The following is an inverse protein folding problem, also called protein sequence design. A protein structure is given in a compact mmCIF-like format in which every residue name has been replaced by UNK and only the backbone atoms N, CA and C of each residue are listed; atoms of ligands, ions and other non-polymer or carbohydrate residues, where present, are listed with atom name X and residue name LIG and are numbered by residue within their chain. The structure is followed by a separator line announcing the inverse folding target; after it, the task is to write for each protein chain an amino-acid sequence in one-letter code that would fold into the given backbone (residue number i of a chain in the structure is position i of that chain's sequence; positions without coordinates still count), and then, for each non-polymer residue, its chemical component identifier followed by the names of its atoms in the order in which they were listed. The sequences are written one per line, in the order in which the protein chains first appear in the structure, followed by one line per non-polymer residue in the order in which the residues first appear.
data_IF_877383786247
#
_entry.id   IF_877383786247
#
_cell.length_a   1.000
_cell.length_b   1.000
_cell.length_c   1.000
_cell.angle_alpha   90.00
_cell.angle_beta   90.00
_cell.angle_gamma   90.00
#
_symmetry.space_group_name_H-M   'P 1'
#
loop_
_entity.id
_entity.type
_entity.pdbx_description
1 polymer ?
#
# COMPACT_ATOMS: atom_id res chain seq x y z
N UNK A 1 20.97 -14.00 -12.83
CA UNK A 1 21.12 -13.10 -11.86
C UNK A 1 19.56 -12.83 -12.13
N UNK A 2 18.65 -13.27 -11.11
CA UNK A 2 16.81 -13.05 -10.80
C UNK A 2 17.12 -12.31 -9.36
N UNK A 3 16.95 -10.76 -9.91
CA UNK A 3 16.99 -10.03 -9.14
C UNK A 3 15.76 -10.45 -7.98
N UNK A 4 15.95 -10.67 -6.83
CA UNK A 4 15.20 -10.86 -5.77
C UNK A 4 14.20 -9.17 -5.72
N UNK A 5 13.13 -9.53 -6.50
CA UNK A 5 12.05 -9.11 -6.09
C UNK A 5 11.74 -8.66 -5.07
N UNK A 6 12.11 -7.63 -4.25
CA UNK A 6 11.37 -7.17 -3.42
C UNK A 6 10.03 -7.55 -2.88
N UNK A 7 9.38 -8.78 -2.33
CA UNK A 7 7.85 -9.32 -2.68
C UNK A 7 6.69 -7.64 -2.41
N UNK A 8 6.89 -7.30 -3.64
CA UNK A 8 6.08 -6.26 -4.03
C UNK A 8 4.52 -6.51 -3.43
N UNK A 9 3.66 -6.25 -2.74
CA UNK A 9 2.45 -6.12 -3.04
C UNK A 9 1.52 -6.36 -4.22
N UNK A 10 1.23 -7.57 -5.05
CA UNK A 10 -0.09 -7.52 -5.74
C UNK A 10 -0.69 -7.87 -5.22
N UNK A 11 -2.01 -7.31 -5.85
CA UNK A 11 -3.31 -7.13 -5.37
C UNK A 11 -3.85 -7.72 -6.34
N UNK A 12 -5.09 -9.36 -5.99
CA UNK A 12 -6.12 -9.62 -7.36
C UNK A 12 -6.89 -9.12 -7.16
N UNK A 13 -8.10 -8.48 -8.07
CA UNK A 13 -9.43 -8.47 -8.06
C UNK A 13 -10.13 -9.30 -8.18
N UNK A 14 -11.57 -9.54 -7.20
CA UNK A 14 -12.30 -10.61 -7.81
C UNK A 14 -13.76 -10.27 -8.57
N UNK A 15 -14.25 -10.53 -9.00
CA UNK A 15 -15.89 -10.03 -9.29
C UNK A 15 -17.27 -11.72 -9.12
N UNK A 16 -18.38 -10.91 -8.11
CA UNK A 16 -19.20 -12.03 -8.11
C UNK A 16 -19.58 -12.72 -9.73
N UNK A 17 -20.27 -13.94 -9.76
CA UNK A 17 -20.85 -14.40 -11.20
C UNK A 17 -21.46 -13.71 -11.85
N UNK A 18 -22.39 -12.65 -11.16
CA UNK A 18 -23.68 -12.31 -11.82
C UNK A 18 -22.89 -10.80 -12.09
N UNK A 19 -21.70 -10.43 -12.21
CA UNK A 19 -21.34 -8.88 -12.12
C UNK A 19 -21.76 -8.32 -13.51
N UNK A 20 -21.91 -7.15 -13.77
CA UNK A 20 -22.44 -6.84 -14.95
C UNK A 20 -21.40 -7.18 -16.37
N UNK A 21 -21.42 -7.25 -17.35
CA UNK A 21 -20.62 -7.62 -18.15
C UNK A 21 -19.47 -5.88 -18.53
N UNK A 22 -19.77 -4.82 -17.97
CA UNK A 22 -19.11 -3.45 -17.84
C UNK A 22 -18.32 -3.35 -17.00
N UNK A 23 -18.08 -4.55 -16.10
CA UNK A 23 -17.25 -4.15 -15.06
C UNK A 23 -15.89 -5.29 -15.09
N UNK A 24 -16.22 -6.33 -16.20
CA UNK A 24 -14.86 -7.10 -16.64
C UNK A 24 -13.77 -7.13 -16.66
N UNK A 25 -13.61 -5.63 -17.49
CA UNK A 25 -12.24 -4.82 -17.19
C UNK A 25 -11.59 -4.73 -16.19
N UNK A 26 -12.16 -4.88 -14.97
CA UNK A 26 -11.65 -4.17 -13.84
C UNK A 26 -11.12 -5.51 -13.57
N UNK A 27 -11.13 -6.69 -13.65
CA UNK A 27 -11.26 -8.08 -13.02
C UNK A 27 -8.59 -7.83 -14.13
N UNK A 28 -8.53 -8.74 -13.35
CA UNK A 28 -6.82 -8.96 -12.97
C UNK A 28 -5.76 -9.25 -11.60
N UNK A 29 -5.01 -9.36 -11.84
CA UNK A 29 -3.91 -8.90 -11.14
C UNK A 29 -3.41 -7.61 -11.09
N UNK A 30 -2.78 -6.58 -10.14
CA UNK A 30 -2.81 -5.31 -10.00
C UNK A 30 -0.95 -5.64 -8.99
N UNK A 31 -0.86 -5.47 -9.77
CA UNK A 31 1.34 -4.79 -9.73
C UNK A 31 1.69 -3.49 -9.29
N UNK A 32 2.45 -2.95 -8.12
CA UNK A 32 2.79 -1.97 -7.64
C UNK A 32 3.77 -1.20 -8.91
N UNK A 33 3.62 0.24 -9.35
CA UNK A 33 3.88 0.69 -10.31
C UNK A 33 4.31 2.12 -9.94
N UNK A 34 4.03 2.52 -8.74
CA UNK A 34 4.94 3.87 -8.06
C UNK A 34 4.10 4.70 -7.15
N UNK A 35 4.23 5.55 -6.71
CA UNK A 35 3.11 6.19 -5.34
C UNK A 35 2.31 7.44 -5.96
N UNK A 36 1.44 7.64 -5.43
CA UNK A 36 0.43 8.36 -5.62
C UNK A 36 -0.01 9.24 -4.05
N UNK A 37 -0.35 10.08 -4.40
CA UNK A 37 -0.38 10.94 -2.50
C UNK A 37 0.28 10.40 -1.27
N UNK A 38 1.49 9.92 -1.28
CA UNK A 38 2.15 9.12 -0.03
C UNK A 38 1.74 7.90 0.04
N UNK A 39 1.30 7.10 -1.15
CA UNK A 39 0.45 5.72 -1.10
C UNK A 39 0.83 5.22 -2.24
N UNK A 40 1.25 4.05 -2.16
CA UNK A 40 1.56 3.11 -3.50
C UNK A 40 0.64 2.91 -4.18
N UNK A 41 0.90 3.00 -5.43
CA UNK A 41 -0.10 3.12 -6.84
C UNK A 41 -0.09 1.71 -7.94
N UNK A 42 -1.03 0.94 -8.25
CA UNK A 42 -1.08 -0.02 -8.85
C UNK A 42 -1.94 0.18 -9.81
N UNK A 43 -1.02 -1.11 -10.81
CA UNK A 43 -1.86 -0.83 -12.71
C UNK A 43 -1.99 -2.58 -12.98
N UNK A 44 -2.89 -2.95 -13.23
CA UNK A 44 -3.43 -3.96 -13.86
C UNK A 44 -2.49 -4.91 -14.83
N UNK A 45 -2.10 -5.59 -14.44
CA UNK A 45 -1.50 -6.62 -15.65
C UNK A 45 -2.23 -7.07 -16.26
N UNK A 46 -1.21 -6.50 -17.99
CA UNK A 46 -2.33 -7.49 -19.15
C UNK A 46 -1.74 -8.77 -19.23
N UNK A 47 -3.12 -9.20 -19.19
CA UNK A 47 -4.04 -10.47 -19.25
C UNK A 47 -3.46 -11.06 -20.73
N UNK A 48 -2.77 -11.89 -20.21
CA UNK A 48 -1.87 -13.35 -21.46
C UNK A 48 -2.85 -13.03 -22.29
N UNK A 49 -4.36 -13.75 -22.20
CA UNK A 49 -5.86 -14.21 -23.01
C UNK A 49 -5.58 -13.25 -23.93
N UNK A 50 -5.52 -11.78 -23.74
CA UNK A 50 -5.83 -11.09 -25.02
C UNK A 50 -5.00 -11.32 -26.15
N UNK A 51 -4.79 -11.85 -26.90
CA UNK A 51 -3.93 -12.25 -27.91
C UNK A 51 -4.70 -10.85 -29.36
N UNK A 52 -3.89 -9.98 -29.29
CA UNK A 52 -3.88 -8.86 -30.31
C UNK A 52 -5.05 -7.72 -30.17
N UNK A 53 -5.43 -7.75 -28.80
CA UNK A 53 -6.41 -6.21 -28.68
C UNK A 53 -5.29 -5.78 -27.16
N UNK A 54 -5.24 -4.53 -27.70
CA UNK A 54 -4.75 -3.70 -26.86
C UNK A 54 -5.63 -3.52 -25.47
N UNK A 55 -5.53 -3.99 -24.45
CA UNK A 55 -6.12 -3.88 -23.18
C UNK A 55 -6.01 -2.53 -22.59
N UNK A 56 -7.08 -2.08 -22.23
CA UNK A 56 -6.82 -0.32 -21.98
C UNK A 56 -6.53 -0.48 -20.37
N UNK A 57 -5.40 -0.13 -19.98
CA UNK A 57 -4.71 -0.15 -18.30
C UNK A 57 -5.94 0.38 -17.46
N UNK A 58 -5.78 0.33 -16.66
CA UNK A 58 -7.01 0.03 -15.08
C UNK A 58 -5.83 0.72 -13.88
N UNK A 59 -5.82 1.56 -13.38
CA UNK A 59 -5.08 2.09 -12.31
C UNK A 59 -5.82 2.00 -11.26
N UNK A 60 -4.92 1.74 -10.05
CA UNK A 60 -5.67 1.88 -8.80
C UNK A 60 -4.71 2.46 -7.96
N UNK A 61 -5.38 3.31 -7.13
CA UNK A 61 -3.89 4.78 -6.36
C UNK A 61 -5.40 5.76 -5.65
N UNK A 62 -4.54 5.90 -4.63
CA UNK A 62 -5.20 7.01 -3.67
C UNK A 62 -4.93 8.52 -3.84
N UNK A 63 -6.19 9.39 -4.08
CA UNK A 63 -6.71 10.45 -3.75
C UNK A 63 -6.64 11.07 -2.39
N UNK A 64 -6.30 12.14 -1.93
CA UNK A 64 -6.67 12.75 -0.67
C UNK A 64 -7.63 13.58 -0.94
N UNK A 65 -8.03 14.37 0.35
CA UNK A 65 -9.14 14.90 0.32
C UNK A 65 -8.91 16.51 -0.23
N UNK A 66 -7.61 17.06 -0.60
CA UNK A 66 -7.53 18.58 -1.38
C UNK A 66 -8.60 19.15 -1.88
N UNK A 67 -9.14 18.11 -2.87
CA UNK A 67 -10.22 18.64 -4.17
C UNK A 67 -12.11 18.08 -3.59
N UNK A 68 -12.00 17.99 -1.90
CA UNK A 68 -12.75 17.29 -1.33
C UNK A 68 -13.03 16.12 -1.49
N UNK A 69 -14.48 15.64 0.09
CA UNK A 69 -14.41 14.73 0.20
C UNK A 69 -15.08 13.23 -0.97
N UNK A 70 -16.06 14.06 -1.86
CA UNK A 70 -16.65 13.29 -3.18
C UNK A 70 -15.59 12.81 -4.10
N UNK A 71 -14.01 13.13 -4.04
CA UNK A 71 -13.54 13.15 -5.05
C UNK A 71 -12.05 12.04 -4.13
N UNK A 72 -12.02 12.08 -3.08
CA UNK A 72 -10.77 11.34 -1.69
C UNK A 72 -11.09 9.78 -1.76
N UNK A 73 -10.17 9.26 -1.14
CA UNK A 73 -10.02 7.78 -1.32
C UNK A 73 -9.24 6.92 -2.26
N UNK A 74 -9.39 5.87 -2.35
CA UNK A 74 -9.19 4.50 -3.30
C UNK A 74 -9.61 4.92 -5.12
N UNK A 75 -9.26 4.60 -5.86
CA UNK A 75 -9.94 4.99 -7.25
C UNK A 75 -9.48 4.07 -8.09
N UNK A 76 -10.32 4.25 -9.15
CA UNK A 76 -10.09 3.22 -10.28
C UNK A 76 -9.92 4.05 -11.42
N UNK A 77 -9.07 3.98 -12.13
CA UNK A 77 -9.58 5.12 -13.56
C UNK A 77 -8.48 4.58 -14.95
N UNK A 78 -8.83 4.68 -15.71
CA UNK A 78 -7.53 5.09 -17.22
C UNK A 78 -6.25 5.34 -17.12
N UNK A 79 -5.89 6.00 -16.23
CA UNK A 79 -4.75 6.73 -15.41
C UNK A 79 -4.77 7.41 -14.23
N UNK A 80 -3.55 7.62 -13.08
CA UNK A 80 -3.48 8.33 -12.32
C UNK A 80 -4.09 10.02 -12.35
N UNK A 81 -5.11 10.46 -11.59
CA UNK A 81 -5.34 12.12 -12.30
C UNK A 81 -6.20 12.17 -13.20
N UNK A 82 -6.59 10.80 -13.92
CA UNK A 82 -7.43 11.00 -15.18
C UNK A 82 -8.99 11.78 -14.98
N UNK A 83 -9.56 12.02 -15.78
CA UNK A 83 -11.30 12.39 -15.91
C UNK A 83 -11.69 11.04 -15.53
N UNK A 84 -11.49 10.21 -16.27
CA UNK A 84 -12.26 8.67 -17.07
C UNK A 84 -11.82 7.60 -15.39
N UNK A 85 -12.96 8.23 -15.04
CA UNK A 85 -12.64 7.30 -13.57
C UNK A 85 -14.18 5.99 -13.81
N UNK A 86 -13.21 4.32 -13.25
CA UNK A 86 -14.21 3.54 -13.01
C UNK A 86 -14.90 2.98 -11.65
N UNK A 87 -14.39 3.68 -10.78
CA UNK A 87 -14.90 3.84 -9.43
C UNK A 87 -14.34 4.35 -8.56
N UNK A 88 -14.73 4.19 -6.93
CA UNK A 88 -13.99 4.85 -5.98
C UNK A 88 -14.40 3.84 -4.55
N UNK A 89 -13.42 3.62 -3.88
CA UNK A 89 -13.81 3.15 -2.37
C UNK A 89 -13.78 4.63 -1.20
N UNK A 90 -14.46 4.67 -0.52
CA UNK A 90 -14.53 6.00 0.47
C UNK A 90 -13.52 5.42 1.75
N UNK A 91 -12.19 5.27 1.47
CA UNK A 91 -11.54 4.67 2.45
C UNK A 91 -10.07 5.25 2.55
N UNK A 92 -9.13 5.95 3.63
CA UNK A 92 -8.40 6.21 3.67
C UNK A 92 -7.10 5.67 4.54
N UNK A 93 -7.47 4.20 3.87
CA UNK A 93 -6.38 3.17 4.69
C UNK A 93 -5.16 3.53 3.82
N UNK A 94 -3.61 2.95 4.47
CA UNK A 94 -2.66 3.50 3.45
C UNK A 94 -2.53 2.27 2.53
N UNK A 95 -3.57 1.18 2.38
CA UNK A 95 -3.76 0.14 1.29
C UNK A 95 -4.95 0.29 0.79
N UNK A 96 -5.26 -0.63 -0.73
CA UNK A 96 -6.48 -0.26 -1.47
C UNK A 96 -7.66 -1.12 -0.07
N UNK A 97 -8.39 -0.80 0.13
CA UNK A 97 -9.59 -1.40 0.99
C UNK A 97 -9.55 -2.90 0.37
N UNK A 98 -10.54 -4.06 0.77
CA UNK A 98 -10.52 -4.96 0.39
C UNK A 98 -12.36 -5.34 -0.07
N UNK A 99 -13.11 -4.23 0.57
CA UNK A 99 -14.54 -3.94 -0.28
C UNK A 99 -14.71 -2.34 0.22
N UNK A 100 -16.46 -1.92 -0.01
CA UNK A 100 -16.43 -0.81 -0.27
C UNK A 100 -16.22 0.55 -1.49
N UNK A 101 -16.13 -0.70 -2.49
CA UNK A 101 -16.03 -0.47 -4.39
C UNK A 101 -17.73 0.44 -4.94
N UNK A 102 -17.27 1.42 -5.37
CA UNK A 102 -18.86 1.70 -5.87
C UNK A 102 -17.89 1.80 -7.06
N UNK A 103 -18.70 1.31 -8.13
CA UNK A 103 -18.44 1.25 -9.66
C UNK A 103 -20.09 0.88 -10.38
N UNK A 104 -20.40 2.06 -11.49
CA UNK A 104 -19.96 3.17 -11.49
C UNK A 104 -19.80 4.32 -10.24
N UNK A 105 -18.99 5.19 -10.18
CA UNK A 105 -18.25 6.34 -9.14
C UNK A 105 -19.78 6.43 -8.20
N UNK A 106 -20.56 7.30 -8.51
CA UNK A 106 -22.38 6.92 -7.59
C UNK A 106 -23.03 6.09 -7.86
N UNK A 107 -22.70 4.88 -7.56
CA UNK A 107 -23.28 3.75 -7.66
C UNK A 107 -23.23 3.43 -6.25
N UNK A 108 -24.44 2.29 -6.13
CA UNK A 108 -23.87 1.91 -4.59
C UNK A 108 -22.40 0.99 -4.64
N UNK A 109 -22.37 0.51 -3.16
CA UNK A 109 -21.41 0.18 -3.28
C UNK A 109 -21.85 -1.39 -3.52
N UNK A 110 -20.74 -2.11 -3.63
CA UNK A 110 -20.64 -3.58 -5.10
C UNK A 110 -19.92 -4.38 -3.44
N UNK A 111 -21.05 -5.34 -3.14
CA UNK A 111 -20.29 -6.29 -2.25
C UNK A 111 -19.52 -7.63 -3.23
N UNK A 112 -19.80 -7.74 -4.50
CA UNK A 112 -19.40 -8.13 -5.43
C UNK A 112 -18.13 -8.14 -6.22
N UNK A 113 -17.11 -7.20 -5.64
CA UNK A 113 -16.24 -6.76 -6.07
C UNK A 113 -14.86 -6.59 -4.84
N UNK A 114 -13.72 -7.16 -4.86
CA UNK A 114 -13.13 -7.27 -3.86
C UNK A 114 -11.83 -6.92 -4.52
N UNK A 115 -10.53 -6.15 -3.91
CA UNK A 115 -9.39 -6.26 -3.93
C UNK A 115 -8.44 -7.04 -3.11
N UNK A 116 -7.97 -8.30 -2.96
CA UNK A 116 -7.25 -9.28 -2.10
C UNK A 116 -6.34 -8.95 -2.43
N UNK A 117 -4.68 -8.88 -1.53
CA UNK A 117 -3.35 -9.16 -1.95
C UNK A 117 -3.75 -10.75 -2.42
N UNK A 118 -2.39 -10.86 -3.15
CA UNK A 118 -2.55 -12.41 -4.08
C UNK A 118 -1.48 -12.77 -2.58
N UNK A 119 -2.57 -14.14 -2.06
CA UNK A 119 -2.16 -15.03 -1.36
C UNK A 119 -0.97 -15.61 -1.23
N UNK A 120 -0.02 -15.57 -0.67
CA UNK A 120 0.91 -16.76 -1.12
C UNK A 120 0.58 -18.23 -0.39
N UNK A 121 0.41 -19.36 -1.46
CA UNK A 121 0.39 -20.46 -1.24
C UNK A 121 0.58 -20.82 0.06
N UNK A 122 1.87 -20.99 0.58
CA UNK A 122 1.90 -21.35 1.91
C UNK A 122 1.26 -20.59 3.25
N UNK A 123 1.21 -19.41 3.14
CA UNK A 123 0.21 -18.87 3.74
C UNK A 123 -1.03 -19.52 4.58
N UNK A 124 -1.87 -20.31 3.30
CA UNK A 124 -2.90 -21.16 3.67
C UNK A 124 -2.56 -22.63 3.88
N UNK A 125 -1.64 -22.67 4.19
CA UNK A 125 -1.09 -24.30 5.15
C UNK A 125 -0.67 -23.90 6.22
N UNK A 126 -0.61 -22.99 6.30
CA UNK A 126 0.36 -22.05 7.70
C UNK A 126 -0.62 -22.65 9.09
N UNK A 127 -0.61 -23.35 10.29
CA UNK A 127 -0.98 -23.26 11.50
C UNK A 127 -1.31 -22.24 11.82
N UNK A 128 -2.23 -22.01 13.09
CA UNK A 128 -2.94 -21.61 13.77
C UNK A 128 -1.58 -20.18 14.22
N UNK A 129 -0.72 -20.85 15.25
CA UNK A 129 0.52 -20.80 15.68
C UNK A 129 1.37 -20.00 14.72
N UNK A 130 1.85 -20.89 13.52
CA UNK A 130 2.77 -20.05 12.98
C UNK A 130 2.19 -18.49 12.28
N UNK A 131 0.99 -18.33 12.17
CA UNK A 131 0.71 -17.45 11.34
C UNK A 131 0.78 -16.60 12.12
N UNK A 132 0.45 -16.56 13.74
CA UNK A 132 0.46 -15.71 14.37
C UNK A 132 2.18 -15.63 14.88
N UNK A 133 2.56 -15.87 14.79
CA UNK A 133 4.10 -16.07 15.26
C UNK A 133 5.01 -15.27 14.37
N UNK A 134 4.60 -15.95 12.71
CA UNK A 134 4.90 -14.74 11.76
C UNK A 134 4.74 -13.21 12.13
N UNK A 135 3.11 -13.45 12.10
CA UNK A 135 2.79 -11.84 11.73
C UNK A 135 3.28 -11.13 12.97
N UNK A 136 3.24 -11.49 13.81
CA UNK A 136 4.25 -10.61 15.58
C UNK A 136 5.74 -10.33 14.71
N UNK A 137 6.20 -11.59 14.28
CA UNK A 137 8.03 -11.34 14.00
C UNK A 137 7.84 -10.53 12.77
N UNK A 138 6.74 -9.96 11.78
CA UNK A 138 6.65 -8.84 10.60
C UNK A 138 6.39 -7.45 11.14
N UNK A 139 5.52 -7.89 12.34
CA UNK A 139 5.59 -6.07 13.44
C UNK A 139 6.68 -5.84 13.69
N UNK A 140 7.42 -6.61 15.09
CA UNK A 140 8.40 -6.41 14.95
C UNK A 140 9.76 -5.95 14.61
N UNK A 141 10.01 -6.57 13.04
CA UNK A 141 10.90 -6.42 12.38
C UNK A 141 10.50 -5.16 11.56
N UNK A 142 9.60 -4.64 11.81
CA UNK A 142 8.93 -3.40 10.68
C UNK A 142 9.41 -2.20 11.60
N UNK A 143 8.61 -2.34 13.11
CA UNK A 143 8.40 -1.27 13.79
C UNK A 143 10.00 -1.39 14.54
N UNK A 144 10.85 -2.22 14.46
CA UNK A 144 12.48 -1.79 14.55
C UNK A 144 13.05 -1.14 13.13
N UNK A 145 12.63 -1.46 12.04
CA UNK A 145 12.78 -0.38 10.53
C UNK A 145 12.79 0.98 11.17
N UNK A 146 11.34 1.46 11.34
CA UNK A 146 10.58 2.33 11.49
C UNK A 146 11.14 3.49 12.69
N UNK A 147 11.90 2.44 13.83
CA UNK A 147 12.44 3.10 14.98
C UNK A 147 13.61 3.71 14.35
N UNK A 148 14.71 2.98 13.59
CA UNK A 148 16.07 2.93 13.24
C UNK A 148 15.96 3.97 12.35
N UNK A 149 14.48 4.46 11.27
CA UNK A 149 14.99 5.13 10.68
C UNK A 149 13.99 6.81 11.00
N UNK A 150 13.42 6.40 12.31
CA UNK A 150 12.65 7.61 12.88
C UNK A 150 14.23 8.54 13.62
N UNK A 151 14.93 8.14 14.08
CA UNK A 151 15.94 8.37 14.81
C UNK A 151 17.31 8.50 14.00
N UNK A 152 17.34 8.27 12.74
CA UNK A 152 17.95 9.01 11.69
C UNK A 152 17.96 9.87 10.84
N UNK A 153 16.69 10.32 11.12
CA UNK A 153 15.87 11.64 10.36
C UNK A 153 16.44 12.45 11.78
N UNK A 154 15.84 12.13 12.91
CA UNK A 154 15.72 13.15 13.98
C UNK A 154 17.52 13.54 14.21
N UNK A 155 18.81 12.97 14.11
CA UNK A 155 19.99 13.16 14.26
C UNK A 155 20.43 13.88 13.32
N UNK A 156 20.21 13.57 12.15
CA UNK A 156 20.15 14.53 10.76
C UNK A 156 19.94 15.86 10.74
N UNK A 157 18.47 16.25 10.92
CA UNK A 157 17.99 17.56 11.30
C UNK A 157 18.37 18.45 12.29
N UNK A 158 18.92 17.91 13.66
CA UNK A 158 19.38 18.56 14.86
C UNK A 158 20.86 19.18 14.82
N UNK A 159 21.48 18.12 13.70
CA UNK A 159 23.11 18.70 12.92
C UNK A 159 23.16 19.91 12.66
N UNK A 160 24.11 20.44 13.40
CA UNK A 160 25.00 21.84 12.43
C UNK A 160 24.99 22.15 11.53
N UNK A 161 24.48 23.57 10.80
CA UNK A 161 24.39 23.08 9.03
C UNK A 161 25.95 23.03 8.10
N UNK A 162 25.43 22.53 7.10
CA UNK A 162 27.07 22.16 6.18
C UNK A 162 26.75 20.93 4.98
N UNK A 163 27.51 20.84 4.00
CA UNK A 163 27.42 19.49 3.12
C UNK A 163 27.24 18.41 3.84
N UNK A 164 27.77 17.88 5.44
CA UNK A 164 27.31 16.58 5.90
C UNK A 164 25.79 16.97 6.62
N UNK A 165 25.68 17.80 6.51
CA UNK A 165 23.98 17.83 6.95
C UNK A 165 22.74 17.54 5.95
N UNK A 166 23.27 18.03 4.72
CA UNK A 166 22.78 17.88 3.42
C UNK A 166 22.68 15.83 3.26
N UNK A 167 23.93 15.45 3.05
CA UNK A 167 24.17 13.89 3.14
C UNK A 167 23.64 13.37 4.12
N UNK A 168 23.53 13.56 5.16
CA UNK A 168 22.43 12.44 6.62
C UNK A 168 21.47 13.06 6.16
N UNK A 169 20.83 14.06 5.95
CA UNK A 169 19.06 14.24 5.32
C UNK A 169 18.78 13.20 3.71
N UNK A 170 19.68 13.38 3.28
CA UNK A 170 19.51 12.32 2.08
C UNK A 170 19.59 10.71 2.47
N UNK A 171 20.33 10.27 3.52
CA UNK A 171 20.50 8.75 4.01
C UNK A 171 19.09 8.91 4.88
N UNK A 172 18.97 9.74 5.68
CA UNK A 172 18.21 9.70 6.54
C UNK A 172 16.22 9.28 5.33
N UNK A 173 16.38 10.09 4.26
CA UNK A 173 15.05 9.73 3.51
C UNK A 173 15.36 9.13 2.87
N UNK A 174 16.03 8.29 2.22
CA UNK A 174 16.22 6.81 1.86
C UNK A 174 16.07 6.07 2.58
N UNK A 175 16.50 5.71 4.04
CA UNK A 175 15.91 4.58 5.32
C UNK A 175 14.22 4.86 5.44
N UNK A 176 14.10 6.44 5.38
CA UNK A 176 12.39 6.49 5.96
C UNK A 176 11.65 5.76 4.85
N UNK A 177 11.93 6.00 3.71
CA UNK A 177 11.54 5.07 2.29
C UNK A 177 11.64 3.91 2.21
N UNK A 178 12.60 3.13 2.96
CA UNK A 178 12.84 1.66 3.12
C UNK A 178 12.10 1.18 4.30
N UNK A 179 12.09 1.64 5.53
CA UNK A 179 11.12 1.51 6.74
C UNK A 179 10.08 1.12 6.06
N UNK A 180 9.00 2.41 5.21
CA UNK A 180 7.93 2.54 4.65
C UNK A 180 7.24 1.32 3.86
N UNK A 181 8.57 0.75 3.38
CA UNK A 181 8.00 -0.51 2.36
C UNK A 181 8.52 -1.65 3.00
N UNK A 182 8.97 -1.64 4.37
CA UNK A 182 9.11 -2.87 5.35
C UNK A 182 7.42 -2.31 5.87
N UNK A 183 6.82 -1.59 6.34
CA UNK A 183 6.01 -1.48 6.86
C UNK A 183 4.69 -1.83 6.10
N UNK A 184 4.69 -1.43 5.11
CA UNK A 184 3.29 -1.90 3.92
C UNK A 184 3.85 -3.27 3.58
N UNK A 185 4.79 -3.92 3.46
CA UNK A 185 5.32 -5.11 3.03
C UNK A 185 4.56 -6.38 4.61
N UNK A 186 4.72 -5.74 5.32
CA UNK A 186 4.47 -6.29 6.82
C UNK A 186 2.76 -6.50 6.99
N UNK A 187 2.29 -5.16 6.44
CA UNK A 187 0.60 -4.81 6.87
C UNK A 187 0.13 -5.84 5.57
N UNK A 188 0.44 -5.95 4.53
CA UNK A 188 0.03 -7.07 3.27
C UNK A 188 0.00 -8.65 3.83
N UNK A 189 1.36 -8.63 4.58
CA UNK A 189 1.37 -10.20 5.26
C UNK A 189 0.08 -10.36 6.41
N UNK A 190 -0.06 -9.59 6.79
CA UNK A 190 -0.81 -9.21 8.18
C UNK A 190 -2.54 -9.62 7.60
N UNK A 191 -2.81 -8.79 6.77
CA UNK A 191 -4.25 -9.13 5.49
C UNK A 191 -4.25 -10.29 5.15
N UNK A 192 -2.97 -11.12 4.89
CA UNK A 192 -2.92 -12.52 3.79
C UNK A 192 -3.24 -13.03 5.52
N UNK A 193 -2.62 -13.05 6.55
CA UNK A 193 -2.98 -13.93 7.34
C UNK A 193 -4.17 -14.09 8.14
N UNK A 194 -4.76 -13.28 8.13
CA UNK A 194 -6.29 -12.10 8.34
C UNK A 194 -6.88 -13.60 7.71
N UNK A 195 -6.73 -13.46 6.55
CA UNK A 195 -8.01 -14.25 5.73
C UNK A 195 -7.77 -15.59 5.93
N UNK A 196 -6.23 -15.67 5.80
CA UNK A 196 -6.29 -17.25 6.17
C UNK A 196 -7.18 -17.66 7.56
N UNK A 197 -6.88 -16.91 8.29
CA UNK A 197 -7.70 -17.25 9.90
C UNK A 197 -8.64 -17.39 9.68
N UNK A 198 -9.62 -16.43 8.67
CA UNK A 198 -11.24 -16.46 8.49
C UNK A 198 -11.67 -17.43 8.34
N UNK A 199 -10.71 -18.32 7.31
CA UNK A 199 -11.30 -19.59 7.39
C UNK A 199 -11.23 -20.78 8.40
N UNK A 200 -10.31 -20.24 8.97
CA UNK A 200 -10.33 -21.49 10.36
C UNK A 200 -10.53 -20.43 11.51
N UNK A 201 -11.67 -19.96 11.84
CA UNK A 201 -11.58 -18.94 13.19
C UNK A 201 -11.04 -19.64 14.38
N UNK A 202 -10.53 -18.88 15.03
CA UNK A 202 -9.37 -19.09 15.97
C UNK A 202 -9.12 -18.10 16.96
N UNK A 203 -7.96 -18.24 17.93
CA UNK A 203 -7.69 -16.71 18.81
C UNK A 203 -6.56 -15.98 17.75
N UNK A 204 -5.85 -16.70 16.74
CA UNK A 204 -5.38 -15.99 15.63
C UNK A 204 -6.00 -14.68 15.09
N UNK A 205 -7.04 -14.97 14.58
CA UNK A 205 -7.72 -13.81 13.94
C UNK A 205 -7.93 -12.33 15.29
N UNK A 206 -8.16 -12.48 16.32
CA UNK A 206 -8.52 -12.02 17.40
C UNK A 206 -7.31 -11.32 18.08
N UNK A 207 -5.75 -11.94 17.57
CA UNK A 207 -4.43 -10.79 18.01
C UNK A 207 -4.10 -10.37 16.44
N UNK A 208 -4.41 -10.49 15.51
CA UNK A 208 -3.74 -9.69 14.32
C UNK A 208 -4.64 -8.66 13.73
N UNK A 209 -5.54 -8.13 14.60
CA UNK A 209 -6.19 -7.29 14.41
C UNK A 209 -5.20 -5.33 14.89
N UNK A 210 -5.59 -6.03 16.58
CA UNK A 210 -4.19 -5.06 17.04
C UNK A 210 -3.21 -4.56 16.12
N UNK A 211 -2.16 -5.91 15.85
CA UNK A 211 -1.15 -5.83 15.40
C UNK A 211 -0.98 -5.01 13.95
N UNK A 212 -1.99 -5.00 13.55
CA UNK A 212 -2.15 -4.06 12.03
C UNK A 212 -3.04 -3.03 12.24
N UNK A 213 -3.69 -2.38 13.13
CA UNK A 213 -3.57 -1.35 13.77
C UNK A 213 -2.45 -0.16 14.37
N UNK A 214 -1.15 -1.24 14.38
CA UNK A 214 0.08 -0.83 15.51
C UNK A 214 0.91 -0.22 14.10
N UNK A 215 1.00 -1.26 13.14
CA UNK A 215 1.55 -1.10 11.93
C UNK A 215 0.96 0.17 10.91
N UNK A 216 -0.11 0.04 11.19
CA UNK A 216 -1.00 1.36 10.50
C UNK A 216 -0.51 2.74 11.13
N UNK A 217 -0.60 2.76 12.58
CA UNK A 217 0.22 4.04 12.95
C UNK A 217 1.20 4.46 12.95
N UNK A 218 2.61 3.13 12.97
CA UNK A 218 3.67 3.38 12.31
C UNK A 218 4.18 3.93 11.39
N UNK A 219 2.84 3.52 10.24
CA UNK A 219 3.65 3.99 8.56
C UNK A 219 3.24 5.13 8.46
N UNK A 220 1.71 5.74 8.69
CA UNK A 220 1.38 6.91 9.17
C UNK A 220 2.68 8.15 9.97
N UNK A 221 3.49 7.56 10.55
CA UNK A 221 4.51 8.08 11.26
C UNK A 221 5.57 8.45 10.22
N UNK A 222 5.50 7.09 10.17
CA UNK A 222 7.10 7.21 8.72
C UNK A 222 6.79 8.09 7.86
N UNK A 223 5.53 7.92 7.25
CA UNK A 223 5.08 8.73 5.87
C UNK A 223 5.08 10.27 6.55
N UNK A 224 4.59 11.11 7.93
CA UNK A 224 4.89 12.55 8.16
C UNK A 224 5.95 12.44 8.31
N UNK A 225 7.50 12.27 8.82
CA UNK A 225 8.59 12.49 9.14
C UNK A 225 9.12 12.23 7.81
N UNK A 226 9.10 11.41 6.91
CA UNK A 226 9.34 11.33 4.97
C UNK A 226 8.98 12.60 4.56
N UNK A 227 7.72 13.35 4.73
CA UNK A 227 7.39 14.79 4.05
C UNK A 227 8.07 15.60 5.02
N UNK A 228 8.40 15.54 5.80
CA UNK A 228 9.46 16.94 6.94
C UNK A 228 10.75 16.72 6.45
N UNK A 229 11.39 15.84 6.29
CA UNK A 229 12.77 15.29 6.29
C UNK A 229 13.14 15.70 4.45
N UNK A 230 11.88 15.45 3.62
CA UNK A 230 11.98 15.42 2.20
C UNK A 230 11.89 17.42 2.04
N UNK A 231 11.12 17.94 3.04
CA UNK A 231 11.19 19.47 2.45
C UNK A 231 12.36 20.45 3.36
N UNK A 232 12.77 19.67 4.03
CA UNK A 232 14.24 19.91 4.91
C UNK A 232 15.10 20.10 3.86
N UNK A 233 15.20 18.82 2.86
CA UNK A 233 16.05 18.25 2.28
C UNK A 233 16.41 19.49 0.96
N UNK A 234 14.96 20.00 0.53
CA UNK A 234 14.92 21.12 -0.84
C UNK A 234 15.18 22.37 -0.11
N UNK A 235 14.82 22.70 0.99
CA UNK A 235 14.99 23.76 1.53
C UNK A 235 16.61 23.92 1.94
N UNK A 236 17.59 22.73 2.20
CA UNK A 236 18.80 23.16 2.11
C UNK A 236 19.49 22.99 0.80
N UNK A 237 18.86 22.79 -0.57
CA UNK A 237 18.90 23.18 -1.86
C UNK A 237 19.28 23.99 -2.27
N UNK A 238 17.98 25.09 -1.78
CA UNK A 238 18.05 26.19 -2.02
C UNK A 238 18.55 27.42 -1.20
N UNK A 239 19.14 27.06 0.28
CA UNK A 239 19.81 27.86 0.43
C UNK A 239 21.57 27.90 -0.06
N UNK A 240 21.88 27.31 -1.23
CA UNK A 240 23.25 27.45 -1.40
C UNK A 240 23.58 28.47 -2.49
N UNK A 241 24.30 29.26 -2.13
CA UNK A 241 24.56 30.51 -3.44
C UNK A 241 25.05 30.28 -4.32
#
# INVERSE_FOLDING_TARGET
EEEEVAEALVLTSTLGTDAPWGTQHLLGEYAPVGQNHGRRAYCRRRSTRAQGQEEEPVWLYYWDSRDGPDVSGWLLGRRIGGRERFGRAEHHEATPPLTGWRVPLDGPERQDLSFAPQGHSEDVVMSEEKRLAAATAAVERAEGEVYRALEASQSSIDGEGGSSQKTALQSAVALLKESAVAVETALASLVRHERAARREPGSALQEIGPLRERLQVSLESVQQELSRATWNLLDARLALP
#
